data_IF_532006946339
#
_entry.id   IF_532006946339
#
_cell.length_a   1.000
_cell.length_b   1.000
_cell.length_c   1.000
_cell.angle_alpha   90.00
_cell.angle_beta   90.00
_cell.angle_gamma   90.00
#
_symmetry.space_group_name_H-M   'P 1'
#
loop_
_entity.id
_entity.type
_entity.pdbx_description
1 polymer ?
#
# COMPACT_ATOMS: atom_id res chain seq x y z
N UNK A 1 -4.77 -5.31 38.77
CA UNK A 1 -4.44 -5.20 37.34
C UNK A 1 -3.31 -5.43 36.79
N UNK A 2 -3.13 -6.78 35.71
CA UNK A 2 -1.84 -6.98 35.47
C UNK A 2 -2.52 -7.64 33.92
N UNK A 3 -1.75 -6.22 32.60
CA UNK A 3 -2.46 -6.93 31.80
C UNK A 3 -1.02 -8.15 31.03
N UNK A 4 -1.39 -9.24 30.86
CA UNK A 4 -0.39 -9.45 30.49
C UNK A 4 -0.82 -9.95 29.04
N UNK A 5 0.44 -9.27 28.21
CA UNK A 5 0.56 -9.07 26.89
C UNK A 5 0.65 -10.43 25.89
N UNK A 6 -0.66 -10.67 25.43
CA UNK A 6 -0.39 -12.52 24.89
C UNK A 6 -0.28 -11.96 24.04
N UNK A 7 0.41 -11.71 22.63
CA UNK A 7 1.16 -11.44 21.48
C UNK A 7 0.77 -12.83 20.83
N UNK A 8 0.03 -13.17 20.06
CA UNK A 8 -0.81 -14.43 19.61
C UNK A 8 0.67 -14.87 18.79
N UNK A 9 0.88 -16.33 18.73
CA UNK A 9 2.17 -16.63 17.79
C UNK A 9 2.23 -16.50 16.46
N UNK A 10 1.02 -16.10 15.66
CA UNK A 10 1.10 -15.72 14.35
C UNK A 10 1.57 -14.10 14.05
N UNK A 11 1.73 -13.48 15.21
CA UNK A 11 2.32 -11.76 14.96
C UNK A 11 3.56 -11.78 15.43
N UNK A 12 3.73 -12.29 16.48
CA UNK A 12 5.60 -13.01 16.63
C UNK A 12 6.03 -13.26 15.10
N UNK A 13 5.78 -14.72 14.30
CA UNK A 13 6.34 -15.56 13.43
C UNK A 13 6.42 -14.28 12.54
N UNK A 14 5.21 -13.49 12.26
CA UNK A 14 5.39 -12.50 10.76
C UNK A 14 5.90 -11.40 11.13
N UNK A 15 5.99 -10.82 12.75
CA UNK A 15 7.40 -9.75 12.59
C UNK A 15 8.84 -10.52 12.43
N UNK A 16 8.70 -11.60 12.84
CA UNK A 16 10.13 -12.38 12.57
C UNK A 16 10.84 -12.49 11.28
N UNK A 17 9.68 -13.43 10.68
CA UNK A 17 9.81 -13.00 8.87
C UNK A 17 10.02 -12.34 8.26
N UNK A 18 9.68 -10.83 8.35
CA UNK A 18 9.49 -9.43 8.17
C UNK A 18 10.49 -8.47 8.67
N UNK A 19 11.17 -8.83 9.68
CA UNK A 19 12.59 -7.57 10.70
C UNK A 19 13.71 -8.36 9.79
N UNK A 20 13.83 -9.28 8.80
CA UNK A 20 15.29 -9.25 8.06
C UNK A 20 15.57 -8.79 7.12
N UNK A 21 14.95 -7.33 6.81
CA UNK A 21 15.39 -6.28 5.91
C UNK A 21 16.09 -6.88 4.70
N UNK A 22 15.40 -7.04 3.58
CA UNK A 22 15.93 -7.96 1.87
C UNK A 22 15.42 -7.22 1.14
N UNK A 23 15.99 -8.04 -0.26
CA UNK A 23 15.00 -7.31 -1.64
C UNK A 23 14.99 -5.76 -1.80
N UNK A 24 14.30 -5.91 -2.53
CA UNK A 24 13.67 -4.24 -3.28
C UNK A 24 12.08 -4.35 -3.00
N UNK A 25 11.90 -3.10 -2.88
CA UNK A 25 10.46 -2.80 -2.54
C UNK A 25 9.15 -3.33 -3.64
N UNK A 26 9.78 -3.27 -4.31
CA UNK A 26 9.06 -4.04 -5.75
C UNK A 26 8.75 -5.18 -5.58
N UNK A 27 9.70 -6.27 -4.98
CA UNK A 27 9.69 -7.81 -5.06
C UNK A 27 9.10 -8.01 -3.88
N UNK A 28 8.99 -7.65 -2.64
CA UNK A 28 8.12 -7.86 -1.35
C UNK A 28 7.22 -7.18 -1.15
N UNK A 29 6.87 -5.92 -1.62
CA UNK A 29 5.68 -5.64 -0.77
C UNK A 29 4.44 -5.95 -1.55
N UNK A 30 3.77 -6.55 -2.40
CA UNK A 30 2.83 -7.67 -2.58
C UNK A 30 2.66 -8.87 -1.66
N UNK A 31 3.88 -9.66 -1.16
CA UNK A 31 3.51 -10.46 -0.46
C UNK A 31 3.69 -9.99 0.92
N UNK A 32 4.38 -8.79 1.43
CA UNK A 32 4.08 -8.81 2.75
C UNK A 32 2.55 -8.17 2.83
N UNK A 33 1.98 -7.65 1.89
CA UNK A 33 1.08 -7.06 2.38
C UNK A 33 -0.12 -7.95 2.41
N UNK A 34 -0.19 -8.96 1.51
CA UNK A 34 -1.37 -10.13 1.70
C UNK A 34 -0.88 -11.11 2.68
N UNK A 35 0.49 -11.52 3.35
CA UNK A 35 0.65 -11.98 4.58
C UNK A 35 0.19 -11.17 5.73
N UNK A 36 -0.44 -9.61 5.66
CA UNK A 36 -0.45 -8.47 6.36
C UNK A 36 -1.90 -9.15 6.99
N UNK A 37 -2.54 -8.85 5.25
CA UNK A 37 -4.07 -8.98 5.42
C UNK A 37 -4.02 -10.42 6.23
N UNK A 38 -3.85 -11.36 5.95
CA UNK A 38 -4.28 -12.57 6.29
C UNK A 38 -4.42 -12.44 7.70
N UNK A 39 -3.26 -11.85 8.34
CA UNK A 39 -2.99 -11.71 9.73
C UNK A 39 -4.14 -11.23 10.93
N UNK A 40 -4.48 -9.95 9.56
CA UNK A 40 -5.35 -9.07 10.57
C UNK A 40 -7.07 -9.84 10.14
N UNK A 41 -7.01 -11.06 9.37
CA UNK A 41 -8.19 -11.38 9.45
C UNK A 41 -9.36 -10.58 8.40
N UNK A 42 -8.70 -9.95 7.44
CA UNK A 42 -9.09 -9.61 6.41
C UNK A 42 -9.76 -9.88 4.98
N UNK A 43 -10.55 -9.96 4.11
CA UNK A 43 -10.84 -10.39 2.75
C UNK A 43 -9.49 -10.04 2.42
N UNK A 44 -9.05 -10.82 1.30
CA UNK A 44 -7.62 -10.96 0.59
C UNK A 44 -8.76 -10.41 -0.86
N UNK A 45 -7.33 -9.36 -1.34
CA UNK A 45 -7.65 -8.50 -2.46
C UNK A 45 -8.09 -9.22 -3.05
N UNK A 46 -8.49 -8.77 -4.39
CA UNK A 46 -9.26 -9.42 -5.43
C UNK A 46 -8.29 -9.63 -7.01
N UNK A 47 -8.03 -10.31 -8.03
CA UNK A 47 -7.46 -10.14 -8.94
C UNK A 47 -7.68 -9.10 -9.66
N UNK A 48 -6.69 -8.04 -10.11
CA UNK A 48 -6.98 -6.81 -10.43
C UNK A 48 -7.22 -7.35 -12.77
N UNK A 49 -8.32 -6.82 -12.60
CA UNK A 49 -9.11 -6.56 -13.70
C UNK A 49 -9.08 -5.63 -14.86
N UNK A 50 -9.47 -5.77 -16.68
CA UNK A 50 -8.81 -4.52 -17.10
C UNK A 50 -9.70 -3.29 -17.13
N UNK A 51 -11.16 -3.57 -16.47
CA UNK A 51 -12.62 -2.11 -16.18
C UNK A 51 -11.56 -2.04 -14.70
N UNK A 52 -11.04 -1.18 -14.58
CA UNK A 52 -10.27 -0.13 -13.48
C UNK A 52 -11.90 0.00 -12.91
N UNK A 53 -13.36 0.42 -13.31
CA UNK A 53 -14.08 0.80 -12.18
C UNK A 53 -14.69 -0.72 -11.01
N UNK A 54 -14.63 -1.48 -11.89
CA UNK A 54 -14.84 -3.34 -11.14
C UNK A 54 -13.91 -3.32 -10.25
N UNK A 55 -12.57 -2.94 -10.17
CA UNK A 55 -11.42 -2.61 -9.41
C UNK A 55 -11.42 -2.22 -7.38
N UNK A 56 -12.13 -3.04 -7.07
CA UNK A 56 -12.90 -3.09 -5.86
C UNK A 56 -11.82 -2.75 -4.63
N UNK A 57 -11.33 -3.98 -4.69
CA UNK A 57 -9.66 -4.06 -3.84
C UNK A 57 -9.24 -5.06 -4.28
N UNK A 58 -8.20 -4.29 -4.87
CA UNK A 58 -6.98 -5.05 -5.58
C UNK A 58 -5.59 -4.14 -5.59
N UNK A 59 -4.25 -5.05 -6.08
CA UNK A 59 -3.36 -4.48 -5.90
C UNK A 59 -2.86 -4.07 -7.48
N UNK A 60 -2.13 -2.97 -7.35
CA UNK A 60 -1.87 -2.42 -8.55
C UNK A 60 -2.97 -2.07 -9.34
N UNK A 61 -3.49 -0.90 -8.68
CA UNK A 61 -5.03 -0.32 -9.55
C UNK A 61 -4.70 0.50 -10.54
N UNK A 62 -5.20 0.83 -11.73
CA UNK A 62 -4.47 1.30 -12.85
C UNK A 62 -5.77 2.88 -12.60
N UNK A 63 -4.63 3.95 -12.01
CA UNK A 63 -5.22 5.42 -12.50
C UNK A 63 -4.98 6.16 -13.59
N UNK A 64 -6.29 6.93 -14.28
CA UNK A 64 -5.47 7.61 -15.12
C UNK A 64 -5.39 9.19 -14.71
N UNK A 65 -4.11 9.60 -14.82
CA UNK A 65 -3.89 11.68 -14.30
C UNK A 65 -4.40 12.72 -15.13
N UNK A 66 -4.97 12.91 -14.88
CA UNK A 66 -5.01 14.20 -16.28
C UNK A 66 -4.09 15.27 -15.65
N UNK A 67 -3.47 15.91 -16.85
CA UNK A 67 -2.87 16.78 -16.89
C UNK A 67 -3.68 18.10 -17.41
N UNK A 68 -2.99 19.33 -16.92
CA UNK A 68 -3.06 20.90 -17.59
C UNK A 68 -3.09 20.84 -18.87
N UNK A 69 -2.31 19.99 -19.51
CA UNK A 69 -2.05 20.48 -21.27
C UNK A 69 -3.44 19.78 -21.59
N UNK A 70 -3.91 18.94 -21.00
CA UNK A 70 -5.08 17.68 -21.32
C UNK A 70 -4.78 16.42 -21.99
N UNK A 71 -3.17 16.27 -21.76
CA UNK A 71 -2.52 14.82 -21.63
C UNK A 71 -2.96 13.76 -20.14
N UNK A 72 -2.77 12.80 -20.36
CA UNK A 72 -2.99 11.75 -19.89
C UNK A 72 -2.10 10.97 -19.54
N UNK A 73 -1.63 10.73 -17.98
CA UNK A 73 -0.49 9.72 -17.48
C UNK A 73 -1.22 8.35 -16.70
N UNK A 74 -0.60 7.56 -17.08
CA UNK A 74 -1.24 6.09 -15.97
C UNK A 74 -0.34 6.21 -14.64
N UNK A 75 -0.86 5.93 -13.58
CA UNK A 75 -0.55 6.05 -12.46
C UNK A 75 -1.04 4.40 -11.75
N UNK A 76 -0.06 3.51 -10.56
CA UNK A 76 -0.30 2.32 -10.66
C UNK A 76 -0.87 2.59 -8.97
N UNK A 77 -1.65 2.53 -8.11
CA UNK A 77 -1.78 2.26 -6.57
C UNK A 77 -1.53 1.08 -6.23
N UNK A 78 -0.39 0.43 -5.24
CA UNK A 78 0.35 -0.57 -4.84
C UNK A 78 -1.01 -1.48 -4.27
N UNK A 79 -1.85 -1.04 -3.55
CA UNK A 79 -2.93 -1.77 -2.71
C UNK A 79 -4.34 -0.58 -2.66
N UNK A 80 -5.08 -1.37 -3.53
CA UNK A 80 -6.53 -0.08 -3.00
C UNK A 80 -7.89 -0.82 -3.00
N UNK A 81 -8.20 -0.10 -2.21
CA UNK A 81 -9.65 -0.69 -1.29
C UNK A 81 -10.40 0.81 -1.38
N UNK A 82 -11.59 0.42 -2.23
CA UNK A 82 -12.66 1.65 -2.41
C UNK A 82 -13.33 1.77 -1.22
N UNK A 83 -13.62 2.99 -0.89
CA UNK A 83 -14.37 4.09 0.17
C UNK A 83 -12.99 3.65 1.92
N UNK A 84 -11.99 3.16 1.26
CA UNK A 84 -11.58 2.87 2.81
C UNK A 84 -9.68 2.90 2.68
N UNK A 85 -8.99 3.05 1.39
CA UNK A 85 -7.86 3.65 1.79
C UNK A 85 -7.33 3.33 0.40
N UNK A 86 -6.11 4.34 -0.24
CA UNK A 86 -5.18 4.12 -0.96
C UNK A 86 -3.71 4.08 -0.39
N UNK A 87 -3.21 2.93 -0.54
CA UNK A 87 -1.60 2.65 0.06
C UNK A 87 -0.69 2.75 -1.10
N UNK A 88 0.46 3.49 -1.17
CA UNK A 88 1.73 3.45 -1.48
C UNK A 88 2.95 2.78 -0.38
N UNK A 89 3.30 1.81 -0.70
CA UNK A 89 4.62 0.61 -0.14
C UNK A 89 5.70 1.58 -0.42
N UNK A 90 6.54 2.08 0.68
CA UNK A 90 7.80 2.95 0.34
C UNK A 90 8.89 1.64 1.56
N UNK A 91 9.94 1.24 0.90
CA UNK A 91 11.17 1.07 1.20
C UNK A 91 13.00 2.15 0.78
N UNK A 92 12.91 2.72 1.74
CA UNK A 92 13.51 3.89 1.52
C UNK A 92 14.62 3.57 1.85
N UNK A 93 15.45 2.78 2.43
CA UNK A 93 16.61 2.37 2.95
C UNK A 93 17.25 3.33 3.84
N UNK A 94 16.74 4.54 4.01
CA UNK A 94 17.01 4.97 4.89
C UNK A 94 17.00 4.63 6.65
N UNK A 95 17.68 5.45 7.51
CA UNK A 95 17.76 5.13 9.24
C UNK A 95 16.15 5.44 8.97
N UNK A 96 15.20 5.14 10.43
CA UNK A 96 14.00 5.54 10.65
C UNK A 96 14.30 6.78 11.33
N UNK A 97 13.29 7.97 11.30
CA UNK A 97 13.65 9.01 11.82
C UNK A 97 14.43 10.18 11.56
N UNK A 98 15.36 9.50 9.91
CA UNK A 98 15.93 10.88 9.78
C UNK A 98 15.17 11.36 8.48
N UNK A 99 15.88 13.08 8.18
CA UNK A 99 15.44 13.43 7.13
C UNK A 99 14.85 13.04 5.69
N UNK A 100 16.28 11.97 5.62
CA UNK A 100 16.05 11.51 4.30
C UNK A 100 14.56 10.43 4.28
N UNK A 101 14.84 9.86 5.50
CA UNK A 101 13.39 8.79 5.29
C UNK A 101 11.77 9.73 5.86
N UNK A 102 11.78 11.06 6.13
CA UNK A 102 11.09 11.76 6.42
C UNK A 102 10.25 12.33 4.57
N UNK A 103 11.78 12.39 4.01
CA UNK A 103 11.35 13.18 2.69
C UNK A 103 11.08 11.66 1.81
N UNK A 104 11.14 10.69 1.74
CA UNK A 104 10.76 9.77 0.99
C UNK A 104 8.89 9.29 1.64
N UNK A 105 9.05 9.22 2.70
CA UNK A 105 7.44 8.76 2.89
C UNK A 105 6.44 9.84 2.58
N UNK A 106 7.24 11.62 3.26
CA UNK A 106 6.06 12.48 2.62
C UNK A 106 6.26 12.32 0.75
N UNK A 107 7.30 11.78 -0.14
CA UNK A 107 7.21 11.57 -1.54
C UNK A 107 6.17 10.53 -1.76
N UNK A 108 5.67 9.72 -1.11
CA UNK A 108 4.93 8.70 -0.89
C UNK A 108 3.26 8.83 -0.41
N UNK A 109 3.79 9.65 0.69
CA UNK A 109 2.01 10.56 0.87
C UNK A 109 1.57 11.25 -0.18
N UNK A 110 2.20 12.19 -0.79
CA UNK A 110 2.15 12.83 -1.86
C UNK A 110 1.57 12.11 -3.19
N UNK A 111 2.23 11.23 -3.59
CA UNK A 111 1.88 9.76 -5.05
C UNK A 111 0.31 9.77 -4.46
N UNK A 112 0.52 9.14 -3.15
CA UNK A 112 -1.13 8.34 -2.67
C UNK A 112 -1.77 9.60 -2.49
N UNK A 113 -1.88 10.77 -2.16
CA UNK A 113 -2.64 11.85 -2.68
C UNK A 113 -3.02 12.45 -3.93
N UNK A 114 -2.17 12.29 -5.08
CA UNK A 114 -2.19 12.49 -6.61
C UNK A 114 -3.46 11.15 -6.87
N UNK A 115 -2.83 9.93 -6.51
CA UNK A 115 -4.02 8.64 -6.78
C UNK A 115 -5.44 8.89 -6.44
N UNK A 116 -5.55 9.37 -4.84
CA UNK A 116 -7.10 9.91 -4.92
C UNK A 116 -7.49 10.61 -5.51
N UNK A 117 -7.25 12.13 -5.99
CA UNK A 117 -7.56 12.83 -6.77
C UNK A 117 -7.80 12.52 -8.22
N UNK A 118 -7.38 11.57 -8.70
CA UNK A 118 -7.77 10.48 -10.29
C UNK A 118 -8.43 9.96 -9.77
N UNK A 119 -8.95 9.20 -8.59
CA UNK A 119 -10.13 8.21 -8.37
C UNK A 119 -11.27 9.04 -8.83
N UNK A 120 -11.82 8.12 -9.66
CA UNK A 120 -13.46 8.43 -9.41
C UNK A 120 -13.70 9.04 -8.60
N UNK A 121 -14.67 10.16 -8.52
CA UNK A 121 -15.44 10.80 -7.42
C UNK A 121 -16.69 9.84 -7.08
N UNK A 122 -16.80 8.99 -6.14
CA UNK A 122 -18.07 8.14 -6.08
C UNK A 122 -19.68 9.47 -6.11
N UNK A 123 -20.21 8.49 -7.25
CA UNK A 123 -21.64 9.17 -7.14
C UNK A 123 -22.57 8.87 -6.30
#
# INVERSE_FOLDING_TARGET
>A
MSHNANTSPGIDDFIARWSGGGGTEKANYQLFLTELVALLGLPTPDPAGDDTDLNAYVFERRVDIAKPDGSSSRGFIDLYRRGCFVLEAKQSGKALDSSGWDKAMLAAHNQADQYVRALPQSA
#
